data_IF_681965002495
#
_entry.id   IF_681965002495
#
_cell.length_a   1.000
_cell.length_b   1.000
_cell.length_c   1.000
_cell.angle_alpha   90.00
_cell.angle_beta   90.00
_cell.angle_gamma   90.00
#
_symmetry.space_group_name_H-M   'P 1'
#
loop_
_entity.id
_entity.type
_entity.pdbx_description
1 polymer ?
#
# COMPACT_ATOMS: atom_id res chain seq x y z
N UNK A 1 -2.27 -10.11 -4.96
CA UNK A 1 -4.02 -9.96 -5.20
C UNK A 1 -3.94 -8.23 -4.89
N UNK A 2 -4.38 -7.40 -6.48
CA UNK A 2 -3.93 -6.63 -6.27
C UNK A 2 -5.94 -6.08 -6.27
N UNK A 3 -6.26 -4.37 -6.57
CA UNK A 3 -7.76 -3.89 -6.00
C UNK A 3 -7.16 -2.75 -6.60
N UNK A 4 -8.12 -2.46 -7.26
CA UNK A 4 -8.67 -1.42 -8.00
C UNK A 4 -9.60 -0.90 -7.18
N UNK A 5 -9.74 0.84 -6.86
CA UNK A 5 -11.18 1.52 -6.76
C UNK A 5 -11.34 2.83 -7.75
N UNK A 6 -12.84 2.21 -8.56
CA UNK A 6 -12.53 3.60 -8.78
C UNK A 6 -14.38 4.15 -8.71
N UNK A 7 -14.75 5.48 -9.42
CA UNK A 7 -15.72 6.05 -9.59
C UNK A 7 -16.32 6.69 -10.39
N UNK A 8 -17.76 6.49 -11.19
CA UNK A 8 -17.89 7.19 -12.19
C UNK A 8 -19.31 6.77 -12.63
N UNK A 9 -20.07 6.60 -13.90
CA UNK A 9 -21.26 6.16 -14.32
C UNK A 9 -20.84 4.45 -14.44
N UNK A 10 -21.94 3.70 -14.71
CA UNK A 10 -21.73 2.39 -15.06
C UNK A 10 -21.06 1.77 -16.48
N UNK A 11 -19.92 1.14 -16.32
CA UNK A 11 -19.20 0.82 -17.56
C UNK A 11 -18.00 2.12 -17.93
N UNK A 12 -18.19 2.99 -17.04
CA UNK A 12 -17.28 4.62 -17.37
C UNK A 12 -16.30 5.30 -16.31
N UNK A 13 -16.24 3.67 -15.32
CA UNK A 13 -15.52 4.39 -13.95
C UNK A 13 -13.80 4.61 -14.35
N UNK A 14 -13.98 5.66 -13.54
CA UNK A 14 -12.08 6.40 -13.46
C UNK A 14 -11.38 5.39 -12.50
N UNK A 15 -10.65 4.65 -12.69
CA UNK A 15 -9.94 4.60 -11.41
C UNK A 15 -9.10 5.43 -10.35
N UNK A 16 -9.45 5.60 -9.03
CA UNK A 16 -8.73 6.76 -8.27
C UNK A 16 -7.86 6.00 -6.88
N UNK A 17 -7.98 4.90 -6.98
CA UNK A 17 -7.15 4.01 -6.41
C UNK A 17 -6.94 2.83 -6.73
N UNK A 18 -5.57 2.61 -7.72
CA UNK A 18 -4.62 1.85 -8.19
C UNK A 18 -3.96 0.87 -7.39
N UNK A 19 -4.23 -0.57 -8.07
CA UNK A 19 -3.28 -1.67 -7.28
C UNK A 19 -3.13 -1.59 -6.09
N UNK A 20 -3.90 -1.31 -5.30
CA UNK A 20 -3.68 -1.54 -3.71
C UNK A 20 -3.74 -3.03 -3.37
N UNK A 21 -2.48 -2.97 -2.80
CA UNK A 21 -2.46 -5.02 -2.52
C UNK A 21 -3.03 -4.89 -1.12
N UNK A 22 -3.95 -6.24 -1.85
CA UNK A 22 -4.95 -6.94 -0.70
C UNK A 22 -4.65 -8.18 -0.39
N UNK A 23 -3.63 -9.00 -0.77
CA UNK A 23 -3.38 -9.96 -1.21
C UNK A 23 -3.38 -10.52 0.81
N UNK A 24 -3.14 -12.11 0.89
CA UNK A 24 -3.43 -12.14 2.47
C UNK A 24 -4.21 -11.65 3.46
N UNK A 25 -5.15 -10.69 2.94
CA UNK A 25 -5.87 -10.24 3.76
C UNK A 25 -6.93 -11.04 4.00
N UNK A 26 -7.46 -11.11 5.29
CA UNK A 26 -8.42 -12.22 6.02
C UNK A 26 -8.98 -11.84 6.95
N UNK A 27 -10.67 -11.98 7.33
CA UNK A 27 -12.04 -11.35 7.87
C UNK A 27 -11.63 -12.32 9.29
N UNK A 28 -11.25 -13.60 9.34
CA UNK A 28 -11.00 -14.48 10.39
C UNK A 28 -10.01 -14.15 11.66
N UNK A 29 -8.93 -13.71 11.59
CA UNK A 29 -7.81 -13.65 12.63
C UNK A 29 -7.26 -12.34 13.01
N UNK A 30 -7.35 -11.45 11.84
CA UNK A 30 -6.43 -10.45 12.39
C UNK A 30 -6.82 -9.16 11.69
N UNK A 31 -8.34 -9.28 11.32
CA UNK A 31 -8.99 -8.60 10.27
C UNK A 31 -8.97 -7.81 8.89
N UNK A 32 -9.52 -7.17 8.22
CA UNK A 32 -9.34 -6.74 6.92
C UNK A 32 -8.02 -5.92 6.33
N UNK A 33 -7.90 -5.83 5.51
CA UNK A 33 -6.78 -4.92 5.92
C UNK A 33 -7.70 -3.09 5.19
N UNK A 34 -6.95 -3.01 5.79
CA UNK A 34 -7.39 -0.74 6.02
C UNK A 34 -6.72 -0.07 5.94
N UNK A 35 -7.20 0.66 4.74
CA UNK A 35 -6.22 1.94 4.47
C UNK A 35 -7.02 2.98 4.31
N UNK A 36 -7.00 4.08 5.23
CA UNK A 36 -7.43 5.48 4.81
C UNK A 36 -7.42 6.39 3.08
N UNK A 37 -8.03 6.56 2.65
CA UNK A 37 -7.72 7.39 0.82
C UNK A 37 -8.59 8.84 1.33
N UNK A 38 -8.02 9.59 1.67
CA UNK A 38 -8.60 11.32 1.84
C UNK A 38 -8.57 12.23 0.23
N UNK A 39 -9.57 11.26 -0.93
CA UNK A 39 -10.00 11.32 -1.88
C UNK A 39 -11.32 11.61 -1.63
N UNK A 40 -11.87 13.08 -3.15
CA UNK A 40 -13.07 13.35 -2.82
C UNK A 40 -13.83 12.48 -4.21
N UNK A 41 -14.93 12.08 -3.26
CA UNK A 41 -15.96 11.66 -4.15
C UNK A 41 -16.87 12.37 -4.64
N UNK A 42 -16.97 12.61 -5.87
CA UNK A 42 -18.25 13.59 -6.57
C UNK A 42 -19.80 12.87 -5.67
N UNK A 43 -20.76 13.68 -5.77
CA UNK A 43 -22.00 13.34 -4.82
C UNK A 43 -22.40 12.66 -6.60
N UNK A 44 -23.66 11.85 -6.62
CA UNK A 44 -24.09 10.93 -7.61
C UNK A 44 -23.02 9.91 -8.27
N UNK A 45 -21.72 9.94 -8.06
CA UNK A 45 -21.15 8.98 -8.39
C UNK A 45 -21.53 7.61 -7.61
N UNK A 46 -21.02 6.41 -8.48
CA UNK A 46 -21.00 5.09 -7.88
C UNK A 46 -19.52 4.68 -7.70
N UNK A 47 -19.10 4.38 -6.45
CA UNK A 47 -17.93 3.42 -6.23
C UNK A 47 -17.81 1.82 -6.90
N UNK A 48 -16.77 1.94 -7.66
CA UNK A 48 -16.76 0.51 -8.34
C UNK A 48 -15.44 -0.31 -7.55
N UNK A 49 -15.47 -1.78 -7.43
CA UNK A 49 -14.01 -2.61 -7.11
C UNK A 49 -13.93 -3.63 -8.43
N UNK A 50 -12.86 -3.45 -8.34
CA UNK A 50 -11.76 -4.67 -9.38
C UNK A 50 -10.79 -5.37 -8.64
N UNK A 51 -11.16 -6.27 -8.66
CA UNK A 51 -9.56 -7.23 -8.28
C UNK A 51 -8.82 -8.29 -9.50
N UNK A 52 -7.80 -8.03 -9.04
CA UNK A 52 -6.83 -9.03 -10.37
C UNK A 52 -5.82 -9.76 -9.10
N UNK A 53 -6.43 -11.36 -9.34
CA UNK A 53 -5.60 -12.32 -8.39
C UNK A 53 -4.91 -13.10 -9.55
N UNK A 54 -3.38 -13.65 -9.52
CA UNK A 54 -3.34 -14.86 -9.92
C UNK A 54 -3.51 -16.52 -9.96
N UNK A 55 -4.50 -16.29 -8.14
CA UNK A 55 -5.30 -17.21 -8.42
C UNK A 55 -6.89 -17.14 -9.02
N UNK A 56 -7.23 -18.44 -9.29
CA UNK A 56 -8.57 -18.23 -10.44
C UNK A 56 -9.51 -18.12 -9.12
N UNK A 57 -9.79 -18.33 -7.80
CA UNK A 57 -10.56 -18.27 -6.70
C UNK A 57 -10.21 -17.81 -5.85
N UNK A 58 -10.75 -16.66 -5.19
CA UNK A 58 -9.39 -16.44 -3.82
C UNK A 58 -10.58 -15.97 -2.78
N UNK A 59 -10.71 -15.45 -1.90
CA UNK A 59 -11.34 -14.26 -1.09
C UNK A 59 -10.25 -13.08 -0.40
N UNK A 60 -11.33 -12.10 -1.12
CA UNK A 60 -11.07 -10.52 -0.99
C UNK A 60 -11.49 -9.72 0.36
N UNK A 61 -10.50 -9.34 1.35
CA UNK A 61 -11.10 -8.71 2.47
C UNK A 61 -10.39 -7.34 2.88
N UNK A 62 -11.25 -6.53 2.54
CA UNK A 62 -10.46 -4.95 2.41
C UNK A 62 -11.60 -4.00 3.09
N UNK A 63 -11.57 -3.26 3.79
CA UNK A 63 -11.96 -1.89 4.26
C UNK A 63 -11.64 -0.36 4.09
N UNK A 64 -12.38 0.25 3.29
CA UNK A 64 -12.36 1.69 3.17
C UNK A 64 -13.34 2.51 3.78
N UNK A 65 -12.77 3.29 4.77
CA UNK A 65 -13.73 4.49 5.19
C UNK A 65 -13.78 5.90 4.30
N UNK A 66 -15.09 5.52 4.20
CA UNK A 66 -16.25 6.77 3.61
C UNK A 66 -16.14 7.59 5.07
N UNK A 67 -16.14 9.36 4.79
CA UNK A 67 -16.16 10.12 5.48
C UNK A 67 -16.82 11.48 4.85
N UNK A 68 -17.08 12.05 5.97
CA UNK A 68 -18.20 13.27 5.36
C UNK A 68 -17.15 14.52 6.16
N UNK A 69 -16.40 14.36 7.21
CA UNK A 69 -16.00 15.43 7.80
C UNK A 69 -14.26 14.69 8.02
N UNK A 70 -13.18 15.48 7.86
CA UNK A 70 -12.16 15.31 8.62
C UNK A 70 -11.97 15.82 9.59
N UNK A 71 -11.81 15.34 10.45
CA UNK A 71 -11.51 16.23 11.69
C UNK A 71 -10.12 16.63 11.96
N UNK A 72 -9.06 16.03 11.63
CA UNK A 72 -7.80 16.10 11.28
C UNK A 72 -6.60 16.11 10.71
N UNK A 73 -6.58 16.70 9.34
CA UNK A 73 -5.59 17.30 8.55
C UNK A 73 -5.98 17.72 7.00
N UNK A 74 -5.38 18.44 6.18
CA UNK A 74 -5.38 19.19 5.29
C UNK A 74 -6.20 18.97 4.46
N UNK A 75 -6.73 19.53 3.41
CA UNK A 75 -8.30 19.31 3.10
C UNK A 75 -8.32 18.43 1.65
N UNK A 76 -9.30 17.89 1.14
CA UNK A 76 -9.90 17.05 0.27
C UNK A 76 -9.62 17.16 -1.05
N UNK A 77 -8.77 18.50 -1.25
CA UNK A 77 -8.39 18.22 -3.09
C UNK A 77 -7.39 17.52 -3.53
N UNK A 78 -7.44 16.24 -2.91
CA UNK A 78 -6.07 14.88 -3.66
C UNK A 78 -8.01 14.33 -4.24
N UNK A 79 -7.34 14.11 -5.72
CA UNK A 79 -8.33 13.36 -6.75
C UNK A 79 -7.96 12.04 -7.31
N UNK A 80 -6.72 12.02 -6.66
CA UNK A 80 -6.07 10.75 -7.39
C UNK A 80 -5.16 9.88 -6.42
N UNK A 81 -4.83 8.54 -6.47
CA UNK A 81 -3.83 8.11 -6.14
C UNK A 81 -2.71 7.36 -7.55
N UNK A 82 -1.44 7.50 -7.05
CA UNK A 82 -0.33 6.89 -8.28
C UNK A 82 0.33 5.75 -7.21
N UNK A 83 0.53 4.53 -8.02
CA UNK A 83 0.98 3.13 -7.49
C UNK A 83 2.50 3.01 -8.05
N UNK A 84 3.23 3.26 -7.17
CA UNK A 84 4.97 2.61 -7.44
C UNK A 84 5.62 1.37 -7.10
N UNK A 85 6.44 0.50 -7.79
CA UNK A 85 6.41 -0.28 -7.34
C UNK A 85 5.62 -1.47 -7.48
N UNK A 86 5.14 -1.33 -8.64
CA UNK A 86 3.81 -2.85 -8.81
C UNK A 86 4.86 -3.33 -10.24
N UNK A 87 4.07 -4.83 -10.04
CA UNK A 87 4.75 -5.28 -10.99
C UNK A 87 3.53 -6.09 -11.51
N UNK A 88 3.06 -5.66 -13.28
CA UNK A 88 2.03 -6.54 -14.05
C UNK A 88 2.33 -8.09 -14.14
N UNK A 89 3.07 -8.61 -13.37
CA UNK A 89 3.27 -10.17 -13.70
C UNK A 89 2.93 -10.52 -12.37
N UNK A 90 2.08 -11.30 -11.68
CA UNK A 90 1.91 -11.48 -10.54
C UNK A 90 0.95 -10.90 -10.04
N UNK A 91 0.05 -9.75 -10.35
CA UNK A 91 -0.34 -8.77 -9.31
C UNK A 91 0.17 -8.24 -8.13
N UNK A 92 1.21 -8.45 -7.90
CA UNK A 92 2.16 -7.53 -6.81
C UNK A 92 3.00 -6.63 -6.49
N UNK A 93 3.78 -6.10 -5.59
CA UNK A 93 4.22 -5.18 -5.47
C UNK A 93 5.96 -5.61 -5.69
N UNK A 94 6.76 -4.94 -5.37
CA UNK A 94 8.52 -4.94 -5.50
C UNK A 94 8.94 -6.02 -4.30
N UNK A 95 9.39 -7.23 -4.43
CA UNK A 95 10.14 -7.80 -3.52
C UNK A 95 11.44 -7.12 -2.11
N UNK A 96 11.11 -6.90 -1.83
CA UNK A 96 11.81 -6.03 0.10
C UNK A 96 12.09 -6.93 1.02
N UNK A 97 13.55 -7.44 1.08
CA UNK A 97 13.95 -8.30 1.92
C UNK A 97 14.24 -7.48 3.38
N UNK A 98 13.75 -8.12 4.63
CA UNK A 98 13.60 -8.06 5.79
C UNK A 98 15.31 -7.96 6.86
N UNK A 99 15.52 -7.35 7.24
CA UNK A 99 16.48 -7.47 8.35
C UNK A 99 16.17 -8.58 9.19
N UNK A 100 17.36 -9.39 9.94
CA UNK A 100 16.78 -10.35 11.00
C UNK A 100 17.09 -9.00 12.11
N UNK A 101 15.47 -9.14 13.21
CA UNK A 101 15.38 -7.95 14.03
C UNK A 101 15.79 -6.72 14.09
N UNK A 102 15.81 -6.05 12.44
CA UNK A 102 16.65 -4.84 11.93
C UNK A 102 15.67 -4.38 10.78
N UNK A 103 15.95 -3.23 10.09
CA UNK A 103 15.10 -2.84 8.60
C UNK A 103 16.36 -3.71 8.16
N UNK A 104 16.10 -4.49 6.86
CA UNK A 104 16.89 -4.44 6.06
C UNK A 104 17.51 -3.33 4.55
N UNK A 105 17.93 -3.63 3.52
CA UNK A 105 18.53 -2.42 3.04
C UNK A 105 17.45 -1.90 2.11
N UNK A 106 17.82 -0.89 1.97
CA UNK A 106 16.93 0.23 0.90
C UNK A 106 16.21 -0.48 -0.53
N UNK A 107 15.55 -1.07 -0.95
CA UNK A 107 14.93 -1.30 -1.98
C UNK A 107 14.62 -0.24 -2.90
N UNK A 108 14.64 -0.19 -4.57
CA UNK A 108 14.28 1.35 -5.05
C UNK A 108 12.90 0.62 -5.85
N UNK A 109 11.71 1.45 -5.38
CA UNK A 109 10.14 0.91 -5.93
C UNK A 109 10.09 1.80 -7.19
N UNK A 110 10.65 3.22 -7.08
CA UNK A 110 10.35 3.39 -8.43
C UNK A 110 11.79 4.33 -8.88
N UNK A 111 12.46 4.97 -10.03
CA UNK A 111 13.47 5.48 -10.20
C UNK A 111 12.74 7.32 -10.38
N UNK A 112 11.90 7.26 -10.59
CA UNK A 112 11.06 9.06 -10.90
C UNK A 112 9.60 8.57 -10.39
N UNK A 113 8.98 9.31 -9.74
CA UNK A 113 7.44 9.73 -9.19
C UNK A 113 6.65 10.78 -10.66
N UNK A 114 6.17 9.76 -11.19
CA UNK A 114 5.67 10.38 -12.84
C UNK A 114 4.86 12.31 -12.35
N UNK A 115 4.67 12.28 -11.32
CA UNK A 115 3.70 13.41 -10.70
C UNK A 115 3.83 14.23 -9.56
N UNK A 116 3.69 15.02 -8.95
CA UNK A 116 3.92 16.13 -7.69
C UNK A 116 3.05 15.01 -6.49
N UNK A 117 3.08 14.63 -5.54
CA UNK A 117 2.50 14.34 -4.61
C UNK A 117 2.47 14.80 -3.25
N UNK A 118 1.31 15.04 -2.61
CA UNK A 118 1.27 15.76 -1.45
C UNK A 118 1.33 14.71 -0.30
N UNK A 119 0.79 13.39 -0.15
CA UNK A 119 0.73 12.27 0.70
C UNK A 119 1.21 11.11 0.14
N UNK A 120 1.60 10.30 1.31
CA UNK A 120 1.94 8.81 0.88
C UNK A 120 1.42 7.48 1.99
N UNK A 121 0.69 6.45 1.15
CA UNK A 121 0.60 5.45 2.30
C UNK A 121 1.49 4.51 1.24
N UNK A 122 1.54 2.96 1.86
CA UNK A 122 2.16 2.04 1.55
C UNK A 122 1.47 0.61 1.78
N UNK A 123 0.84 -0.26 0.76
CA UNK A 123 0.57 -1.40 1.11
C UNK A 123 1.67 -2.61 1.01
N UNK A 124 1.13 -3.98 1.54
CA UNK A 124 1.57 -5.09 1.96
C UNK A 124 1.35 -6.05 1.29
N UNK A 125 1.81 -6.62 0.95
CA UNK A 125 1.96 -7.93 0.37
C UNK A 125 2.54 -9.56 0.79
N UNK A 126 2.46 -10.79 0.91
CA UNK A 126 2.99 -11.48 0.66
C UNK A 126 4.02 -11.78 -0.17
N UNK A 127 5.15 -12.01 -0.57
CA UNK A 127 6.25 -12.62 -1.57
C UNK A 127 5.71 -13.75 -1.53
N UNK A 128 6.24 -14.59 -2.63
CA UNK A 128 6.30 -16.00 -2.64
C UNK A 128 6.71 -16.74 -1.62
N UNK A 129 6.68 -16.41 -0.49
CA UNK A 129 7.28 -17.03 0.94
C UNK A 129 6.21 -17.95 1.20
N UNK A 130 5.98 -19.57 1.48
CA UNK A 130 5.36 -20.16 1.53
C UNK A 130 5.03 -20.40 3.40
N UNK A 131 5.55 -19.70 4.33
CA UNK A 131 5.72 -19.46 5.69
C UNK A 131 5.97 -18.22 6.08
N UNK A 132 4.71 -17.53 6.74
CA UNK A 132 5.55 -16.33 6.95
C UNK A 132 5.36 -16.73 8.95
N UNK A 133 6.45 -15.92 9.73
CA UNK A 133 6.62 -15.67 10.61
C UNK A 133 5.26 -14.77 11.53
N UNK A 134 4.41 -15.05 12.23
CA UNK A 134 3.54 -14.22 13.10
C UNK A 134 4.27 -12.61 13.87
N UNK A 135 4.07 -11.89 13.40
CA UNK A 135 4.79 -10.71 14.29
C UNK A 135 4.40 -9.74 13.91
N UNK A 136 5.32 -8.45 14.26
CA UNK A 136 4.99 -7.25 13.32
C UNK A 136 5.59 -6.83 12.58
N UNK A 137 5.59 -6.49 11.46
CA UNK A 137 6.06 -6.13 9.89
C UNK A 137 6.44 -4.21 10.00
N UNK A 138 7.00 -3.70 10.11
CA UNK A 138 7.25 -2.40 9.85
C UNK A 138 7.63 -1.96 8.21
N UNK A 139 7.51 -1.13 7.66
CA UNK A 139 7.72 -0.87 6.62
C UNK A 139 7.92 0.68 6.38
N UNK A 140 9.25 1.32 6.21
CA UNK A 140 9.53 2.45 5.90
C UNK A 140 9.41 2.64 4.54
N UNK A 141 9.15 3.90 4.01
CA UNK A 141 9.12 4.56 2.43
C UNK A 141 10.70 5.91 2.94
N UNK A 142 11.28 5.89 2.19
CA UNK A 142 12.43 6.34 1.98
C UNK A 142 11.98 7.39 0.61
N UNK A 143 12.57 8.95 0.25
CA UNK A 143 12.51 9.75 -0.51
C UNK A 143 13.70 10.03 -1.19
N UNK A 144 14.39 9.89 -2.27
CA UNK A 144 15.58 9.67 -3.06
C UNK A 144 16.69 8.59 -3.02
N UNK A 145 17.97 8.65 -3.15
CA UNK A 145 18.29 7.55 -3.79
C UNK A 145 18.77 6.33 -2.78
N UNK A 146 18.76 5.28 -3.04
CA UNK A 146 19.11 3.80 -2.04
C UNK A 146 19.89 4.03 -0.92
N UNK A 147 20.79 4.87 -1.47
CA UNK A 147 21.91 5.12 -0.63
C UNK A 147 22.08 6.01 0.50
N UNK A 148 20.96 6.83 0.85
CA UNK A 148 20.79 7.38 2.04
C UNK A 148 19.39 7.93 1.80
N UNK A 149 18.02 7.60 1.75
CA UNK A 149 17.05 8.26 1.20
C UNK A 149 16.43 8.81 2.56
N UNK A 150 15.77 9.80 2.38
CA UNK A 150 15.05 10.66 3.56
C UNK A 150 13.69 9.92 3.89
N UNK A 151 13.64 9.36 5.67
CA UNK A 151 12.19 8.85 5.65
C UNK A 151 11.08 9.84 5.78
N UNK A 152 9.98 9.40 4.90
CA UNK A 152 8.43 10.10 5.10
C UNK A 152 7.82 9.59 6.11
N UNK A 153 8.03 8.40 5.90
CA UNK A 153 7.21 7.63 6.84
C UNK A 153 7.00 6.16 7.15
N UNK A 154 6.45 5.74 8.61
CA UNK A 154 6.78 3.96 8.60
C UNK A 154 5.16 3.86 8.88
N UNK A 155 5.04 2.28 8.85
CA UNK A 155 4.05 2.08 8.91
C UNK A 155 3.87 0.18 9.16
N UNK A 156 2.89 -0.47 10.43
CA UNK A 156 3.18 -1.23 10.66
C UNK A 156 2.14 -2.16 10.42
N UNK A 157 2.56 -3.58 9.84
CA UNK A 157 1.19 -4.63 9.39
C UNK A 157 1.98 -5.37 10.56
N UNK A 158 0.66 -6.46 10.36
CA UNK A 158 0.72 -7.36 11.39
C UNK A 158 0.42 -8.84 10.53
N UNK A 159 1.83 -9.67 10.84
CA UNK A 159 1.50 -11.16 10.10
C UNK A 159 1.08 -12.28 11.36
N UNK A 160 0.32 -13.54 10.96
CA UNK A 160 -0.38 -15.04 11.71
C UNK A 160 0.74 -15.99 10.95
N UNK A 161 0.45 -16.96 11.48
CA UNK A 161 1.01 -18.40 11.31
C UNK A 161 -0.09 -18.94 10.04
N UNK A 162 -1.42 -18.36 10.17
CA UNK A 162 -2.02 -18.67 8.97
C UNK A 162 -1.81 -18.16 7.58
N UNK A 163 -0.45 -17.44 7.56
CA UNK A 163 -0.49 -16.32 6.07
C UNK A 163 -1.31 -15.42 6.07
N UNK A 164 -1.41 -14.87 7.15
CA UNK A 164 -2.93 -13.38 7.34
C UNK A 164 -2.02 -12.47 6.96
N UNK A 165 -2.23 -11.31 7.13
CA UNK A 165 -1.73 -9.72 6.60
C UNK A 165 -3.08 -8.76 7.07
N UNK A 166 -2.49 -8.16 8.05
CA UNK A 166 -3.62 -6.91 8.52
C UNK A 166 -2.70 -5.50 8.58
N UNK A 167 -3.71 -4.35 8.37
CA UNK A 167 -3.11 -3.09 8.55
C UNK A 167 -3.15 -2.68 7.29
N UNK A 168 -2.87 -1.21 6.99
CA UNK A 168 -1.60 -0.72 8.12
C UNK A 168 -2.00 -0.19 9.01
N UNK A 169 -0.97 0.02 9.97
CA UNK A 169 -1.31 0.65 11.46
C UNK A 169 -0.20 2.02 11.47
N UNK A 170 -0.17 3.46 11.10
CA UNK A 170 -1.84 3.71 11.36
C UNK A 170 -2.06 3.36 9.87
N UNK A 171 -3.49 3.53 9.74
CA UNK A 171 -4.28 3.66 8.37
C UNK A 171 -4.31 4.59 7.51
N UNK A 172 -3.53 5.70 8.23
CA UNK A 172 -3.70 7.15 7.18
C UNK A 172 -2.32 7.19 6.27
N UNK A 173 -2.49 8.26 5.44
CA UNK A 173 -1.12 8.40 4.40
C UNK A 173 -0.06 9.52 5.50
N UNK A 174 0.52 9.65 5.38
CA UNK A 174 1.71 10.67 5.79
C UNK A 174 1.78 11.89 4.78
N UNK A 175 1.36 12.92 5.50
CA UNK A 175 1.67 13.80 4.64
C UNK A 175 2.99 14.78 4.54
N UNK A 176 3.27 14.63 3.25
CA UNK A 176 4.81 14.51 2.93
C UNK A 176 5.10 15.14 1.39
N UNK A 177 4.76 16.13 1.07
CA UNK A 177 5.40 16.59 -0.50
C UNK A 177 6.93 15.56 -1.13
N UNK A 178 6.10 15.65 -2.22
CA UNK A 178 7.66 14.87 -2.79
C UNK A 178 6.93 15.18 -4.83
N UNK A 179 8.15 16.52 -5.02
CA UNK A 179 7.93 16.72 -6.28
C UNK A 179 8.20 15.18 -7.00
N UNK A 180 7.40 15.52 -8.75
CA UNK A 180 7.57 14.53 -9.68
C UNK A 180 9.42 14.39 -9.97
N UNK A 181 9.40 13.87 -10.80
CA UNK A 181 10.78 13.08 -11.05
C UNK A 181 11.92 12.60 -9.63
N UNK A 182 11.19 12.69 -8.54
CA UNK A 182 11.50 12.00 -7.34
C UNK A 182 12.03 10.01 -7.27
N UNK A 183 13.16 9.45 -6.93
CA UNK A 183 13.47 7.99 -6.59
C UNK A 183 12.45 8.09 -5.10
N UNK A 184 11.64 6.74 -5.19
CA UNK A 184 11.29 6.32 -3.71
C UNK A 184 11.77 4.75 -3.63
N UNK A 185 11.90 4.09 -2.30
CA UNK A 185 12.66 3.37 -2.10
C UNK A 185 11.98 2.77 -0.43
N UNK A 186 12.23 1.54 -0.47
CA UNK A 186 11.45 1.28 0.93
C UNK A 186 12.39 0.28 1.97
N UNK A 187 12.45 0.16 2.83
CA UNK A 187 12.86 -1.05 3.82
C UNK A 187 12.06 -1.42 4.59
N UNK A 188 12.21 -2.76 5.03
CA UNK A 188 11.29 -3.63 5.83
C UNK A 188 12.35 -4.14 7.16
N UNK A 189 11.52 -4.18 8.51
CA UNK A 189 12.17 -4.95 9.23
C UNK A 189 10.88 -5.87 9.69
N UNK A 190 11.22 -7.43 10.29
CA UNK A 190 10.24 -8.14 10.63
C UNK A 190 11.06 -9.10 11.82
N UNK A 191 9.81 -9.93 12.10
CA UNK A 191 10.79 -10.86 13.29
C UNK A 191 12.06 -11.34 12.94
N UNK A 192 12.43 -12.46 13.90
CA UNK A 192 14.01 -12.76 13.94
C UNK A 192 14.95 -13.44 12.71
N UNK A 193 14.07 -13.86 11.81
CA UNK A 193 14.23 -14.39 10.32
C UNK A 193 13.96 -13.69 9.15
N UNK A 194 14.96 -13.62 8.18
CA UNK A 194 14.88 -12.28 6.95
C UNK A 194 13.34 -13.24 6.10
N UNK A 195 12.86 -12.90 5.81
CA UNK A 195 11.80 -12.62 4.70
C UNK A 195 11.85 -12.02 4.01
N UNK A 196 10.93 -12.08 2.75
CA UNK A 196 10.43 -11.19 1.61
C UNK A 196 9.11 -10.71 1.69
N UNK A 197 8.89 -9.54 1.25
CA UNK A 197 7.40 -8.54 1.16
C UNK A 197 7.23 -8.08 -0.47
N UNK A 198 6.32 -8.43 -0.72
CA UNK A 198 6.07 -7.46 -1.40
C UNK A 198 5.42 -6.21 -0.99
N UNK A 199 6.28 -4.63 -1.90
CA UNK A 199 6.05 -3.71 -1.31
C UNK A 199 5.33 -2.37 -2.48
N UNK A 200 4.58 -1.66 -2.02
CA UNK A 200 4.00 -0.79 -3.08
C UNK A 200 3.68 0.84 -2.43
N UNK A 201 4.12 1.55 -3.02
CA UNK A 201 3.50 2.80 -2.63
C UNK A 201 2.62 3.72 -3.14
N UNK A 202 2.14 4.47 -2.32
CA UNK A 202 0.96 5.27 -3.08
C UNK A 202 0.91 6.80 -2.74
N UNK A 203 1.48 7.16 -4.20
CA UNK A 203 1.70 8.57 -3.92
C UNK A 203 0.51 9.37 -4.08
N UNK A 204 -0.20 10.21 -3.45
CA UNK A 204 -1.22 10.78 -3.50
C UNK A 204 -1.24 12.48 -3.82
N UNK A 205 -1.97 12.76 -4.91
CA UNK A 205 -2.04 14.14 -5.71
C UNK A 205 -2.87 14.62 -6.01
#
# INVERSE_FOLDING_TARGET
MLLDIGIGAAASESIIVPDWNIGAASTASIGPKSQYWPLFIPSGTRIAARTAGVILNDTCAFSMMLDQEFPFGPPSTLDRVTSYGVTAVGSKGINVITGANAYGSWTQLTAATSSDHDAWAVSLGQAADVTVTGGAIFVQLGVGPTAGPQVIGEWIFATNVNEEISGPIPDKPTWQPVPSGTAICARVAAAATTETFDVIAHGLG
#
